data_IF_159147356258
#
_entry.id   IF_159147356258
#
_cell.length_a   1.000
_cell.length_b   1.000
_cell.length_c   1.000
_cell.angle_alpha   90.00
_cell.angle_beta   90.00
_cell.angle_gamma   90.00
#
_symmetry.space_group_name_H-M   'P 1'
#
loop_
_entity.id
_entity.type
_entity.pdbx_description
1 polymer ?
#
# COMPACT_ATOMS: atom_id res chain seq x y z
N UNK A 1 -3.51 -3.41 41.81
CA UNK A 1 -3.36 -4.27 41.01
C UNK A 1 -2.43 -4.06 40.34
N UNK A 2 -1.58 -5.52 40.59
CA UNK A 2 -0.32 -5.06 40.03
C UNK A 2 0.09 -5.36 38.41
N UNK A 3 0.88 -4.04 38.06
CA UNK A 3 0.88 -4.28 36.64
C UNK A 3 2.58 -5.35 36.54
N UNK A 4 2.20 -6.16 35.57
CA UNK A 4 2.80 -7.30 35.01
C UNK A 4 3.27 -6.82 33.65
N UNK A 5 4.99 -7.77 33.53
CA UNK A 5 4.81 -7.41 32.14
C UNK A 5 4.13 -8.89 31.12
N UNK A 6 3.42 -8.04 30.40
CA UNK A 6 2.96 -9.28 29.82
C UNK A 6 3.58 -10.75 29.07
N UNK A 7 4.88 -10.77 28.55
CA UNK A 7 5.51 -11.84 28.19
C UNK A 7 5.81 -12.49 29.06
N UNK A 8 6.45 -12.12 30.53
CA UNK A 8 7.10 -12.74 31.65
C UNK A 8 6.52 -12.73 32.68
N UNK A 9 5.40 -12.40 32.94
CA UNK A 9 4.71 -12.68 34.12
C UNK A 9 4.91 -11.98 35.63
N UNK A 10 6.07 -11.14 35.38
CA UNK A 10 6.92 -10.35 36.43
C UNK A 10 6.67 -8.88 36.60
N UNK A 11 6.67 -8.02 37.83
CA UNK A 11 7.16 -6.64 38.12
C UNK A 11 7.87 -6.35 37.06
N UNK A 12 7.03 -5.10 36.40
CA UNK A 12 8.07 -4.00 35.94
C UNK A 12 8.57 -3.54 37.27
N UNK A 13 10.12 -3.98 36.57
CA UNK A 13 11.59 -2.77 37.77
C UNK A 13 12.13 -1.90 37.15
N UNK A 14 11.93 -1.92 35.66
CA UNK A 14 12.96 -0.81 34.92
C UNK A 14 11.95 -0.19 33.53
N UNK A 15 12.53 1.62 33.97
CA UNK A 15 12.08 2.62 32.41
C UNK A 15 13.00 2.60 31.91
N UNK A 16 12.63 2.62 30.72
CA UNK A 16 13.50 3.44 29.53
C UNK A 16 13.00 4.78 29.35
N UNK A 17 13.81 5.66 29.16
CA UNK A 17 13.12 7.37 28.85
C UNK A 17 13.08 7.51 27.37
N UNK A 18 14.16 6.98 26.73
CA UNK A 18 14.15 6.91 24.92
C UNK A 18 13.13 5.74 24.91
N UNK A 19 12.61 5.10 25.16
CA UNK A 19 11.72 4.66 24.44
C UNK A 19 10.28 4.74 25.21
N UNK A 20 10.28 4.95 26.38
CA UNK A 20 9.03 5.60 27.13
C UNK A 20 8.46 4.22 27.70
N UNK A 21 8.98 3.18 28.39
CA UNK A 21 8.47 1.74 27.94
C UNK A 21 9.13 1.38 29.53
N UNK A 22 8.18 0.25 30.23
CA UNK A 22 7.82 0.05 31.50
C UNK A 22 8.48 -1.84 31.44
N UNK A 23 9.67 -1.99 32.10
CA UNK A 23 10.55 -3.69 31.38
C UNK A 23 10.84 -3.85 33.00
N UNK A 24 10.57 -5.39 32.77
CA UNK A 24 11.05 -6.45 34.08
C UNK A 24 12.70 -6.63 33.58
N UNK A 25 13.01 -7.13 34.45
CA UNK A 25 14.19 -7.93 34.81
C UNK A 25 14.93 -8.51 33.18
N UNK A 26 13.88 -9.26 32.62
CA UNK A 26 14.14 -9.73 32.04
C UNK A 26 14.13 -9.29 29.96
N UNK A 27 13.37 -8.28 30.16
CA UNK A 27 13.05 -7.50 29.00
C UNK A 27 14.03 -6.28 28.81
N UNK A 28 14.82 -5.95 30.09
CA UNK A 28 15.84 -4.74 29.84
C UNK A 28 17.41 -5.68 29.77
N UNK A 29 17.04 -6.86 29.68
CA UNK A 29 18.51 -7.24 29.17
C UNK A 29 18.50 -7.45 27.12
N UNK A 30 17.20 -8.19 27.23
CA UNK A 30 16.59 -8.00 25.97
C UNK A 30 16.63 -6.75 25.14
N UNK A 31 16.39 -5.06 25.79
CA UNK A 31 16.37 -4.20 25.23
C UNK A 31 17.24 -3.81 24.98
N UNK A 32 18.71 -3.80 26.27
CA UNK A 32 20.24 -3.18 26.10
C UNK A 32 20.73 -4.11 25.12
N UNK A 33 20.55 -5.45 24.31
CA UNK A 33 20.96 -6.05 23.81
C UNK A 33 20.57 -5.54 21.89
N UNK A 34 19.31 -5.29 22.01
CA UNK A 34 18.55 -4.73 20.92
C UNK A 34 18.98 -2.93 20.80
N UNK A 35 19.06 -2.30 21.81
CA UNK A 35 19.62 -0.69 21.64
C UNK A 35 20.55 -0.09 22.83
N UNK A 36 22.22 -0.91 22.39
CA UNK A 36 23.08 -0.29 23.25
C UNK A 36 23.06 0.72 23.72
N UNK A 37 22.74 1.97 23.16
CA UNK A 37 22.93 3.41 22.95
C UNK A 37 22.06 3.92 24.08
N UNK A 38 20.79 3.37 24.38
CA UNK A 38 19.60 3.45 25.30
C UNK A 38 20.28 3.05 26.80
N UNK A 39 21.53 2.35 27.50
CA UNK A 39 21.84 1.90 28.26
C UNK A 39 21.49 2.73 29.38
N UNK A 40 22.43 3.76 29.46
CA UNK A 40 22.66 5.53 30.20
C UNK A 40 21.31 5.73 30.08
N UNK A 41 20.69 5.63 29.53
CA UNK A 41 19.05 6.42 29.91
C UNK A 41 17.31 5.15 30.19
N UNK A 42 18.27 4.41 31.13
CA UNK A 42 17.86 3.14 31.79
C UNK A 42 17.45 3.07 33.39
N UNK A 43 16.49 3.51 33.85
CA UNK A 43 16.81 3.65 35.52
C UNK A 43 15.94 2.58 36.18
N UNK A 44 16.19 2.14 37.14
CA UNK A 44 15.29 1.52 38.17
C UNK A 44 14.42 2.31 38.97
N UNK A 45 13.08 1.34 38.68
CA UNK A 45 11.91 1.91 39.35
C UNK A 45 11.59 2.51 40.94
N UNK A 46 12.37 1.68 41.68
CA UNK A 46 12.75 1.92 43.10
C UNK A 46 13.62 2.78 43.52
N UNK A 47 14.67 3.28 42.77
CA UNK A 47 15.15 4.38 42.34
C UNK A 47 14.83 6.03 42.30
N UNK A 48 13.55 5.93 41.64
CA UNK A 48 13.16 6.56 41.20
C UNK A 48 11.96 6.89 42.25
N UNK A 49 11.90 6.11 42.56
CA UNK A 49 10.46 5.68 43.92
C UNK A 49 10.84 6.38 45.37
N UNK A 50 13.07 6.23 45.51
CA UNK A 50 13.31 6.70 46.82
C UNK A 50 13.61 8.19 46.40
N UNK A 51 14.02 8.64 45.12
CA UNK A 51 14.15 10.16 44.46
C UNK A 51 13.14 10.94 44.67
N UNK A 52 12.09 10.32 44.88
CA UNK A 52 10.17 10.57 44.31
C UNK A 52 10.25 11.12 46.03
N UNK A 53 10.21 10.08 46.96
CA UNK A 53 10.29 10.21 48.41
C UNK A 53 11.12 11.06 49.11
N UNK A 54 11.93 11.29 48.92
CA UNK A 54 13.27 12.27 49.80
C UNK A 54 12.48 13.59 49.16
N UNK A 55 12.01 13.89 48.12
CA UNK A 55 11.13 15.68 48.05
C UNK A 55 10.08 15.61 48.85
N UNK A 56 11.08 16.38 49.83
CA UNK A 56 10.01 16.43 50.93
C UNK A 56 8.38 17.41 50.55
N UNK A 57 7.62 16.69 50.12
CA UNK A 57 6.54 17.62 50.09
C UNK A 57 5.98 18.63 51.02
N UNK A 58 5.98 18.23 52.16
CA UNK A 58 5.46 19.16 53.67
C UNK A 58 6.05 20.89 52.98
N UNK A 59 7.01 20.49 53.09
CA UNK A 59 7.30 22.71 52.43
C UNK A 59 6.83 23.03 51.63
N UNK A 60 5.55 22.23 50.59
CA UNK A 60 5.25 22.72 49.71
C UNK A 60 3.72 23.47 50.36
N UNK A 61 3.09 22.82 51.13
CA UNK A 61 1.88 22.90 51.58
C UNK A 61 1.50 23.86 52.06
N UNK A 62 2.43 24.39 52.91
CA UNK A 62 2.40 25.71 54.10
C UNK A 62 2.35 26.94 53.64
N UNK A 63 2.49 27.02 52.39
CA UNK A 63 2.39 28.69 51.64
C UNK A 63 0.94 28.92 51.10
N UNK A 64 -0.27 28.65 51.48
CA UNK A 64 -1.02 29.06 51.25
C UNK A 64 -2.26 29.64 52.40
N UNK A 65 -1.98 28.91 53.23
CA UNK A 65 -3.15 29.42 54.42
C UNK A 65 -2.49 29.82 55.53
N UNK A 66 -1.83 31.18 55.99
CA UNK A 66 -2.07 32.56 57.14
C UNK A 66 -0.86 33.16 56.50
N UNK A 67 -1.50 34.45 57.18
CA UNK A 67 -0.61 35.39 57.34
C UNK A 67 0.02 36.50 56.23
N UNK A 68 -1.13 37.58 55.87
CA UNK A 68 -0.42 38.98 55.40
C UNK A 68 0.29 39.26 56.76
N UNK A 69 1.22 39.88 56.05
CA UNK A 69 2.51 40.74 56.67
C UNK A 69 3.42 39.91 57.64
N UNK A 70 4.57 39.62 57.16
CA UNK A 70 6.07 39.91 57.10
C UNK A 70 7.26 39.45 55.86
N UNK A 71 6.97 40.08 54.48
CA UNK A 71 8.31 39.86 54.24
C UNK A 71 8.36 40.75 53.25
N UNK A 72 9.15 41.84 54.01
CA UNK A 72 9.94 42.56 54.06
C UNK A 72 11.13 42.74 54.48
N UNK A 73 12.39 42.24 53.99
CA UNK A 73 13.35 42.35 54.08
C UNK A 73 14.38 41.41 53.69
N UNK A 74 14.71 40.04 53.53
CA UNK A 74 15.40 38.97 53.24
C UNK A 74 15.85 38.94 52.05
N UNK A 75 15.71 39.55 51.08
CA UNK A 75 15.55 40.08 49.67
C UNK A 75 16.85 40.70 49.33
N UNK A 76 17.91 40.25 49.70
CA UNK A 76 19.57 41.53 48.81
C UNK A 76 20.11 40.16 49.15
N UNK A 77 20.45 39.19 49.13
CA UNK A 77 21.50 38.14 48.79
C UNK A 77 21.07 36.40 48.31
N UNK A 78 21.06 36.51 47.45
CA UNK A 78 21.21 35.68 45.88
C UNK A 78 20.78 35.91 44.97
N UNK A 79 21.32 36.52 43.95
CA UNK A 79 21.37 37.19 43.00
C UNK A 79 22.27 36.10 41.67
N UNK A 80 21.99 34.87 42.00
CA UNK A 80 22.80 33.80 41.10
C UNK A 80 22.14 32.83 40.73
N UNK A 81 20.49 32.78 40.46
CA UNK A 81 19.68 31.74 40.03
C UNK A 81 19.03 32.12 38.96
N UNK A 82 19.37 33.26 38.37
CA UNK A 82 18.23 33.88 36.81
C UNK A 82 19.12 33.83 35.91
N UNK A 83 20.61 32.78 36.11
CA UNK A 83 21.20 32.52 34.81
C UNK A 83 20.99 30.48 34.55
N UNK A 84 20.89 30.55 35.45
CA UNK A 84 19.77 28.47 35.54
C UNK A 84 18.53 28.67 34.49
N UNK A 85 17.68 29.35 35.09
CA UNK A 85 16.62 29.41 34.19
C UNK A 85 16.74 29.49 32.60
N UNK A 86 17.96 31.07 32.00
CA UNK A 86 17.79 31.45 30.73
C UNK A 86 18.25 30.58 29.82
N UNK A 87 19.47 29.61 30.70
CA UNK A 87 20.07 28.17 29.64
C UNK A 87 18.95 27.18 29.30
N UNK A 88 18.35 26.81 30.13
CA UNK A 88 17.23 25.90 30.21
C UNK A 88 16.12 25.99 28.93
N UNK A 89 15.65 27.41 29.43
CA UNK A 89 14.64 27.82 28.41
C UNK A 89 15.04 28.31 26.96
N UNK A 90 16.99 28.11 27.19
CA UNK A 90 17.47 28.68 25.49
C UNK A 90 17.24 27.13 24.91
N UNK A 91 18.04 26.29 25.63
CA UNK A 91 17.84 24.82 25.06
C UNK A 91 16.64 24.04 24.72
N UNK A 92 15.79 24.25 25.21
CA UNK A 92 13.81 24.08 24.62
C UNK A 92 13.70 24.77 23.93
N UNK A 93 13.85 26.18 23.39
CA UNK A 93 13.45 26.64 22.48
C UNK A 93 14.28 26.58 20.98
N UNK A 94 15.84 25.77 21.42
CA UNK A 94 16.42 25.34 20.01
C UNK A 94 15.76 24.09 19.77
N UNK A 95 16.01 22.47 20.93
CA UNK A 95 15.48 22.14 20.39
C UNK A 95 13.79 21.93 19.50
N UNK A 96 13.18 22.71 20.14
CA UNK A 96 11.72 23.31 19.31
C UNK A 96 11.93 23.77 17.70
N UNK A 97 12.97 24.77 17.39
CA UNK A 97 13.81 24.89 16.46
C UNK A 97 14.42 24.07 15.63
N UNK A 98 14.94 23.07 16.08
CA UNK A 98 15.35 22.02 15.49
C UNK A 98 14.40 20.74 14.70
N UNK A 99 13.26 20.70 15.88
CA UNK A 99 12.38 19.61 15.30
C UNK A 99 11.21 20.61 14.19
N UNK A 100 11.04 21.85 14.70
CA UNK A 100 10.25 22.25 13.11
C UNK A 100 11.20 22.49 12.40
N UNK A 101 12.49 22.49 12.04
CA UNK A 101 12.92 22.82 10.85
C UNK A 101 13.47 20.99 10.31
N UNK A 102 13.19 19.98 11.14
CA UNK A 102 12.79 18.91 10.42
C UNK A 102 11.81 18.75 9.87
N UNK A 103 11.04 19.11 10.59
CA UNK A 103 9.37 19.10 10.06
C UNK A 103 9.18 19.12 8.67
N UNK A 104 9.61 20.23 8.50
CA UNK A 104 9.36 20.99 7.55
C UNK A 104 10.47 19.97 6.18
N UNK A 105 11.31 20.32 6.43
CA UNK A 105 12.50 19.31 5.57
C UNK A 105 11.51 18.20 5.14
N UNK A 106 11.37 17.11 6.19
CA UNK A 106 10.31 16.04 6.15
C UNK A 106 8.92 16.21 5.11
N UNK A 107 8.49 17.59 5.25
CA UNK A 107 7.25 18.04 4.56
C UNK A 107 7.72 18.09 2.84
N UNK A 108 8.85 18.68 3.06
CA UNK A 108 9.20 19.08 1.38
C UNK A 108 9.66 17.48 1.22
N UNK A 109 10.68 16.94 1.69
CA UNK A 109 11.09 15.70 0.88
C UNK A 109 9.81 14.65 0.21
N UNK A 110 8.56 14.40 1.34
CA UNK A 110 7.19 14.06 0.65
C UNK A 110 6.53 14.65 -0.47
N UNK A 111 6.58 16.50 -0.27
CA UNK A 111 6.50 16.63 -2.07
C UNK A 111 6.82 16.46 -2.88
N UNK A 112 8.32 16.66 -2.95
CA UNK A 112 9.25 16.58 -4.23
C UNK A 112 8.99 14.64 -4.34
N UNK A 113 8.52 13.89 -3.19
CA UNK A 113 8.93 12.20 -3.53
C UNK A 113 7.38 12.33 -4.65
N UNK A 114 6.53 12.91 -3.95
CA UNK A 114 5.20 12.53 -4.84
C UNK A 114 4.95 13.32 -5.99
N UNK A 115 5.68 14.18 -6.43
CA UNK A 115 5.81 15.35 -7.28
C UNK A 115 6.60 14.43 -8.37
N UNK A 116 7.76 13.75 -8.10
CA UNK A 116 8.30 12.39 -9.18
C UNK A 116 7.37 11.00 -9.16
N UNK A 117 6.87 10.75 -8.04
CA UNK A 117 5.87 9.93 -8.59
C UNK A 117 5.02 9.80 -9.44
N UNK A 118 4.53 11.38 -9.52
CA UNK A 118 3.10 11.24 -10.34
C UNK A 118 2.95 11.01 -11.52
N UNK A 119 4.10 11.41 -12.19
CA UNK A 119 4.57 10.88 -13.75
C UNK A 119 4.77 9.63 -14.14
N UNK A 120 5.03 9.24 -13.02
CA UNK A 120 5.03 7.47 -13.23
C UNK A 120 3.74 7.35 -13.32
N UNK A 121 3.11 7.20 -12.16
CA UNK A 121 2.02 7.04 -11.48
C UNK A 121 1.33 7.00 -13.06
N UNK A 122 0.82 8.55 -13.52
CA UNK A 122 0.27 8.70 -14.34
C UNK A 122 0.84 7.72 -16.24
N UNK A 123 1.68 7.70 -16.25
CA UNK A 123 2.54 6.91 -17.02
C UNK A 123 2.08 5.37 -17.05
N UNK A 124 2.46 4.97 -15.94
CA UNK A 124 1.83 3.50 -15.28
C UNK A 124 0.36 3.22 -16.13
N UNK A 125 -0.51 4.50 -15.65
CA UNK A 125 -1.62 4.07 -16.13
C UNK A 125 -2.03 3.89 -17.21
N UNK A 126 -1.59 5.09 -17.51
CA UNK A 126 -1.56 5.49 -19.48
C UNK A 126 -1.29 3.98 -20.28
N UNK A 127 -0.12 3.19 -19.78
CA UNK A 127 0.21 2.21 -20.41
C UNK A 127 -0.68 0.97 -20.04
N UNK A 128 -1.23 1.00 -19.08
CA UNK A 128 -1.89 0.01 -18.20
C UNK A 128 -3.16 -0.08 -19.44
N UNK A 129 -4.07 1.30 -19.61
CA UNK A 129 -5.21 1.18 -20.52
C UNK A 129 -4.59 0.88 -21.88
N UNK A 130 -3.77 1.19 -22.20
CA UNK A 130 -3.17 0.37 -23.63
C UNK A 130 -2.91 -0.59 -23.87
N UNK A 131 -2.47 -1.23 -22.55
CA UNK A 131 -2.24 -2.95 -22.76
C UNK A 131 -3.82 -3.21 -22.48
N UNK A 132 -4.73 -2.72 -21.82
CA UNK A 132 -5.96 -3.39 -21.89
C UNK A 132 -6.85 -3.35 -22.94
N UNK A 133 -6.05 -2.56 -23.67
CA UNK A 133 -6.93 -1.92 -25.13
C UNK A 133 -6.28 -2.98 -26.27
N UNK A 134 -5.50 -3.25 -26.53
CA UNK A 134 -4.47 -4.22 -26.98
C UNK A 134 -4.81 -5.14 -26.87
N UNK A 135 -5.46 -5.71 -25.19
CA UNK A 135 -6.15 -7.30 -25.41
C UNK A 135 -7.78 -7.01 -25.53
N UNK A 136 -8.32 -6.11 -25.18
CA UNK A 136 -9.50 -6.25 -26.16
C UNK A 136 -9.29 -6.42 -27.61
N UNK A 137 -8.91 -5.79 -28.27
CA UNK A 137 -8.31 -6.17 -29.55
C UNK A 137 -8.10 -7.00 -30.18
N UNK A 138 -7.09 -7.95 -29.30
CA UNK A 138 -6.51 -9.41 -29.49
C UNK A 138 -7.91 -10.11 -29.65
N UNK A 139 -8.81 -9.84 -28.07
CA UNK A 139 -10.13 -10.79 -27.86
C UNK A 139 -10.94 -10.89 -29.33
N UNK A 140 -11.04 -9.31 -29.64
CA UNK A 140 -12.17 -9.48 -30.53
C UNK A 140 -11.41 -10.50 -31.93
N UNK A 141 -10.42 -9.88 -32.66
CA UNK A 141 -9.79 -10.68 -33.31
C UNK A 141 -9.57 -12.47 -33.36
N UNK A 142 -8.79 -12.89 -31.99
CA UNK A 142 -9.43 -14.21 -32.17
C UNK A 142 -10.59 -14.85 -31.94
N UNK A 143 -11.59 -14.08 -31.59
CA UNK A 143 -13.21 -14.68 -31.81
C UNK A 143 -13.65 -14.55 -33.57
N UNK A 144 -12.87 -13.54 -33.51
CA UNK A 144 -13.24 -13.47 -35.43
C UNK A 144 -12.32 -14.71 -36.34
N UNK A 145 -11.05 -15.06 -36.15
CA UNK A 145 -10.57 -16.36 -36.35
C UNK A 145 -11.10 -17.51 -35.99
N UNK A 146 -11.30 -18.08 -34.74
CA UNK A 146 -12.47 -19.27 -34.11
C UNK A 146 -13.77 -19.48 -34.77
N UNK A 147 -14.37 -17.89 -35.38
CA UNK A 147 -15.68 -17.99 -36.22
C UNK A 147 -15.23 -18.53 -37.31
N UNK A 148 -13.87 -17.76 -37.91
CA UNK A 148 -13.74 -18.41 -39.55
C UNK A 148 -13.44 -19.89 -39.81
N UNK A 149 -12.65 -20.10 -38.59
CA UNK A 149 -12.28 -21.76 -38.36
C UNK A 149 -13.43 -22.47 -38.80
N UNK A 150 -14.14 -22.51 -37.46
CA UNK A 150 -15.48 -23.28 -37.06
C UNK A 150 -16.04 -22.92 -38.64
N UNK A 151 -16.63 -21.95 -39.63
CA UNK A 151 -16.97 -22.01 -40.58
C UNK A 151 -16.10 -22.96 -41.97
N UNK A 152 -15.02 -22.59 -41.33
CA UNK A 152 -14.01 -23.89 -42.54
C UNK A 152 -14.46 -25.28 -42.44
N UNK A 153 -14.75 -25.63 -40.74
CA UNK A 153 -14.75 -26.47 -40.50
C UNK A 153 -16.42 -27.63 -40.64
N UNK A 154 -17.30 -26.45 -40.03
CA UNK A 154 -18.41 -26.97 -40.81
C UNK A 154 -18.91 -28.05 -42.00
N UNK A 155 -17.77 -27.83 -42.56
CA UNK A 155 -18.10 -28.35 -44.19
C UNK A 155 -17.29 -29.87 -43.92
N UNK A 156 -16.74 -30.53 -43.01
CA UNK A 156 -16.20 -31.80 -42.41
C UNK A 156 -16.84 -32.30 -41.10
N UNK A 157 -18.05 -32.39 -40.99
CA UNK A 157 -18.77 -33.26 -39.99
C UNK A 157 -17.88 -34.25 -39.20
N UNK A 158 -17.45 -33.86 -38.25
CA UNK A 158 -16.88 -35.01 -37.34
C UNK A 158 -16.97 -34.08 -35.57
N UNK A 159 -18.32 -34.77 -34.60
CA UNK A 159 -18.24 -34.20 -33.47
C UNK A 159 -17.69 -35.06 -32.82
N UNK A 160 -16.03 -34.25 -32.15
CA UNK A 160 -15.36 -34.84 -30.88
C UNK A 160 -15.76 -33.44 -29.90
N UNK A 161 -16.58 -33.46 -29.44
CA UNK A 161 -17.13 -33.48 -27.66
C UNK A 161 -15.96 -34.03 -26.87
N UNK A 162 -14.82 -33.08 -26.61
CA UNK A 162 -14.47 -33.30 -25.38
C UNK A 162 -14.23 -32.65 -24.25
N UNK A 163 -14.57 -33.39 -23.38
CA UNK A 163 -15.05 -32.50 -22.06
C UNK A 163 -14.22 -32.49 -21.21
N UNK A 164 -13.28 -31.37 -20.85
CA UNK A 164 -11.97 -31.47 -20.07
C UNK A 164 -12.21 -30.41 -19.19
N UNK A 165 -12.88 -30.78 -18.10
CA UNK A 165 -12.91 -30.01 -16.94
C UNK A 165 -12.01 -29.51 -16.26
N UNK A 166 -11.73 -27.96 -15.48
CA UNK A 166 -10.71 -27.77 -14.63
C UNK A 166 -10.92 -26.27 -14.27
N UNK A 167 -11.65 -26.68 -12.88
CA UNK A 167 -12.05 -25.08 -11.96
C UNK A 167 -10.81 -25.53 -10.93
N UNK A 168 -9.75 -24.76 -11.97
CA UNK A 168 -8.53 -23.60 -10.75
C UNK A 168 -9.32 -22.41 -10.58
N UNK A 169 -8.74 -22.02 -9.63
CA UNK A 169 -9.48 -20.27 -8.96
C UNK A 169 -8.41 -18.90 -9.70
N UNK A 170 -9.08 -19.33 -11.18
CA UNK A 170 -8.58 -18.16 -12.32
C UNK A 170 -8.30 -16.87 -11.59
N UNK A 171 -8.99 -16.57 -10.60
CA UNK A 171 -8.63 -14.82 -10.02
C UNK A 171 -7.86 -14.48 -10.17
N UNK A 172 -6.86 -14.91 -10.05
CA UNK A 172 -4.97 -14.31 -10.15
C UNK A 172 -4.20 -14.05 -11.26
N UNK A 173 -4.97 -15.12 -12.34
CA UNK A 173 -4.09 -15.12 -13.65
C UNK A 173 -5.04 -13.76 -14.30
N UNK A 174 -5.48 -13.04 -14.13
CA UNK A 174 -6.25 -11.50 -14.93
C UNK A 174 -5.61 -10.68 -14.34
N UNK A 175 -4.55 -10.88 -13.20
CA UNK A 175 -3.47 -9.33 -12.93
C UNK A 175 -3.10 -8.76 -13.83
N UNK A 176 -2.58 -7.51 -13.77
CA UNK A 176 -2.05 -6.84 -14.71
C UNK A 176 -0.80 -7.27 -14.85
N UNK A 177 -0.43 -7.15 -13.13
CA UNK A 177 1.00 -8.16 -13.30
C UNK A 177 1.60 -9.01 -13.92
N UNK A 178 0.31 -9.99 -13.79
CA UNK A 178 0.56 -11.13 -14.49
C UNK A 178 0.80 -11.54 -16.24
N UNK A 179 0.04 -10.57 -16.48
CA UNK A 179 -0.28 -10.09 -17.82
C UNK A 179 1.25 -9.62 -18.33
N UNK A 180 1.55 -8.48 -17.36
CA UNK A 180 2.73 -8.65 -18.14
C UNK A 180 4.13 -9.15 -18.04
N UNK A 181 3.85 -10.11 -17.10
CA UNK A 181 5.04 -11.11 -17.02
C UNK A 181 4.62 -12.14 -18.05
N UNK A 182 3.17 -12.28 -18.48
CA UNK A 182 3.34 -12.95 -19.67
C UNK A 182 3.74 -12.78 -20.82
N UNK A 183 3.97 -11.04 -20.91
CA UNK A 183 4.09 -10.59 -22.52
C UNK A 183 6.30 -10.36 -22.64
N UNK A 184 6.58 -10.04 -21.12
CA UNK A 184 8.10 -10.23 -21.43
C UNK A 184 8.61 -11.90 -21.43
N UNK A 185 7.45 -12.60 -20.69
CA UNK A 185 8.37 -13.98 -21.18
C UNK A 185 7.71 -15.00 -22.45
N UNK A 186 6.62 -14.45 -23.38
CA UNK A 186 6.51 -14.64 -24.29
C UNK A 186 7.66 -14.44 -25.24
N UNK A 187 8.24 -15.09 -26.74
CA UNK A 187 9.03 -15.19 -27.34
C UNK A 187 8.45 -14.30 -29.13
N UNK A 188 7.16 -14.74 -28.90
CA UNK A 188 6.23 -13.84 -29.82
C UNK A 188 4.88 -13.88 -29.51
N UNK A 189 4.06 -13.14 -30.33
CA UNK A 189 2.77 -13.00 -29.98
C UNK A 189 1.85 -14.30 -30.46
N UNK A 190 1.96 -15.32 -30.79
CA UNK A 190 1.63 -16.56 -30.99
C UNK A 190 2.01 -17.32 -29.93
N UNK A 191 2.92 -17.02 -29.51
CA UNK A 191 3.32 -17.77 -27.74
C UNK A 191 2.66 -16.98 -26.78
N UNK A 192 2.63 -16.13 -26.62
CA UNK A 192 1.38 -15.07 -25.63
C UNK A 192 0.05 -15.44 -25.84
N UNK A 193 -0.20 -15.28 -27.05
CA UNK A 193 -2.23 -15.68 -27.31
C UNK A 193 -1.65 -17.66 -26.46
N UNK A 194 -0.91 -18.56 -26.70
CA UNK A 194 -1.29 -19.98 -26.48
C UNK A 194 -0.77 -20.01 -25.25
N UNK A 195 -0.17 -19.04 -24.40
CA UNK A 195 0.36 -19.43 -22.61
C UNK A 195 -1.18 -19.17 -22.36
N UNK A 196 -1.41 -17.65 -22.69
CA UNK A 196 -2.83 -17.37 -22.31
C UNK A 196 -4.40 -18.06 -22.63
N UNK A 197 -4.23 -19.39 -23.65
CA UNK A 197 -5.24 -19.70 -23.76
C UNK A 197 -6.41 -20.52 -23.20
N UNK A 198 -6.13 -20.43 -21.66
CA UNK A 198 -6.81 -21.15 -20.86
C UNK A 198 -7.40 -19.69 -19.81
N UNK A 199 -6.83 -18.40 -20.31
CA UNK A 199 -6.78 -17.51 -19.31
C UNK A 199 -7.79 -15.83 -20.04
N UNK A 200 -6.99 -15.25 -20.69
CA UNK A 200 -7.59 -14.35 -21.24
C UNK A 200 -8.53 -14.81 -22.68
N UNK A 201 -7.65 -15.43 -23.47
CA UNK A 201 -8.67 -16.10 -24.40
C UNK A 201 -9.33 -17.25 -24.57
N UNK A 202 -9.44 -17.77 -23.31
CA UNK A 202 -10.51 -19.19 -22.91
C UNK A 202 -11.94 -19.11 -24.05
N UNK A 203 -12.01 -20.21 -24.46
CA UNK A 203 -13.61 -19.93 -25.22
C UNK A 203 -14.82 -20.03 -24.50
N UNK A 204 -14.89 -20.46 -23.16
CA UNK A 204 -15.61 -20.54 -21.92
C UNK A 204 -16.20 -18.68 -21.67
N UNK A 205 -15.49 -17.96 -21.72
CA UNK A 205 -15.23 -15.95 -21.69
C UNK A 205 -16.09 -16.04 -22.75
N UNK A 206 -16.44 -16.20 -23.43
CA UNK A 206 -17.23 -15.62 -25.19
C UNK A 206 -18.61 -16.10 -24.61
N UNK A 207 -18.68 -16.62 -24.09
CA UNK A 207 -20.64 -17.17 -23.49
C UNK A 207 -20.85 -16.28 -23.12
N UNK A 208 -20.06 -15.43 -21.93
CA UNK A 208 -20.35 -14.13 -20.92
C UNK A 208 -19.68 -12.82 -21.26
N UNK A 209 -18.81 -12.73 -22.39
CA UNK A 209 -18.72 -11.62 -23.15
C UNK A 209 -19.13 -11.36 -23.93
N UNK A 210 -20.06 -10.77 -24.57
CA UNK A 210 -20.97 -10.64 -25.30
C UNK A 210 -20.13 -9.83 -26.84
N UNK A 211 -18.88 -10.38 -27.23
CA UNK A 211 -18.45 -9.57 -28.45
C UNK A 211 -19.24 -10.16 -29.90
N UNK A 212 -19.25 -11.34 -29.52
CA UNK A 212 -20.23 -12.33 -31.02
C UNK A 212 -20.69 -13.16 -30.38
N UNK A 213 -22.20 -13.93 -30.28
CA UNK A 213 -22.83 -14.99 -30.50
C UNK A 213 -22.69 -15.98 -31.40
N UNK A 214 -21.77 -16.77 -31.14
CA UNK A 214 -21.22 -17.52 -32.64
C UNK A 214 -22.56 -18.37 -33.33
N UNK A 215 -23.13 -18.65 -32.13
CA UNK A 215 -24.57 -19.72 -32.46
C UNK A 215 -25.28 -18.92 -33.43
N UNK A 216 -25.81 -17.82 -32.89
CA UNK A 216 -26.84 -16.88 -33.55
C UNK A 216 -26.38 -16.25 -34.53
N UNK A 217 -25.04 -15.87 -34.67
CA UNK A 217 -24.69 -15.52 -36.15
C UNK A 217 -24.39 -16.29 -37.10
N UNK A 218 -23.76 -17.12 -37.21
CA UNK A 218 -24.55 -18.81 -38.16
C UNK A 218 -25.58 -19.07 -38.44
N UNK A 219 -26.33 -19.04 -37.44
CA UNK A 219 -27.95 -18.82 -37.92
C UNK A 219 -28.72 -17.95 -38.90
N UNK A 220 -28.01 -16.50 -38.60
CA UNK A 220 -28.70 -15.64 -39.34
C UNK A 220 -28.39 -15.16 -40.74
N UNK A 221 -27.43 -15.65 -40.88
CA UNK A 221 -26.37 -15.57 -42.10
C UNK A 221 -26.54 -17.16 -42.94
N UNK A 222 -27.39 -17.75 -42.55
CA UNK A 222 -27.91 -19.03 -43.25
C UNK A 222 -26.76 -20.07 -43.98
N UNK A 223 -25.45 -19.38 -42.81
CA UNK A 223 -24.16 -20.50 -43.21
C UNK A 223 -23.56 -19.67 -44.92
N UNK A 224 -23.64 -18.35 -45.19
CA UNK A 224 -23.13 -17.70 -46.39
C UNK A 224 -22.27 -17.07 -45.72
N UNK A 225 -20.96 -17.67 -45.74
CA UNK A 225 -19.28 -17.21 -44.98
C UNK A 225 -18.86 -15.84 -45.91
N UNK A 226 -19.48 -15.51 -46.96
CA UNK A 226 -19.07 -14.29 -46.98
C UNK A 226 -19.94 -12.85 -46.15
N UNK A 227 -21.28 -13.23 -46.27
CA UNK A 227 -22.41 -12.26 -45.47
C UNK A 227 -21.89 -11.97 -44.31
N UNK A 228 -21.68 -13.23 -43.85
CA UNK A 228 -21.32 -13.22 -42.43
C UNK A 228 -19.74 -12.81 -41.84
N UNK A 229 -18.74 -13.10 -43.03
CA UNK A 229 -17.59 -12.12 -42.23
C UNK A 229 -17.57 -10.91 -42.67
N UNK A 230 -18.52 -10.10 -43.93
CA UNK A 230 -18.70 -8.95 -43.81
C UNK A 230 -19.36 -8.11 -42.91
N UNK A 231 -20.47 -9.17 -41.83
CA UNK A 231 -20.99 -8.54 -40.96
C UNK A 231 -20.02 -8.63 -39.47
N UNK A 232 -19.24 -8.96 -39.86
CA UNK A 232 -18.24 -9.49 -38.17
C UNK A 232 -17.08 -8.21 -38.57
N UNK A 233 -16.96 -7.84 -39.51
CA UNK A 233 -15.64 -7.26 -40.08
C UNK A 233 -16.75 -5.72 -39.78
N UNK A 234 -17.52 -5.55 -40.14
CA UNK A 234 -18.43 -4.43 -39.23
C UNK A 234 -18.29 -4.12 -38.81
N UNK A 235 -18.56 -4.91 -37.61
CA UNK A 235 -18.74 -4.75 -36.38
C UNK A 235 -17.56 -4.29 -35.07
N UNK A 236 -16.46 -5.08 -35.69
CA UNK A 236 -15.46 -4.85 -35.69
C UNK A 236 -14.68 -3.51 -35.76
N UNK A 237 -14.84 -2.99 -36.94
CA UNK A 237 -14.40 -1.49 -37.37
C UNK A 237 -16.10 -0.85 -36.75
N UNK A 238 -16.70 -1.04 -36.44
CA UNK A 238 -17.73 -0.06 -36.06
C UNK A 238 -17.11 0.46 -34.46
N UNK A 239 -16.45 -1.20 -33.60
CA UNK A 239 -16.44 -0.59 -32.13
C UNK A 239 -14.64 -0.02 -32.28
N UNK A 240 -14.19 -0.05 -32.56
CA UNK A 240 -12.91 -0.07 -32.48
C UNK A 240 -12.10 1.51 -33.61
N UNK A 241 -13.17 1.92 -34.80
CA UNK A 241 -12.66 2.40 -34.97
C UNK A 241 -13.69 4.36 -35.57
N UNK A 242 -14.90 3.93 -35.13
CA UNK A 242 -15.79 4.94 -34.62
C UNK A 242 -15.45 6.02 -33.26
N UNK A 243 -14.27 5.48 -32.41
CA UNK A 243 -14.13 5.74 -31.18
C UNK A 243 -12.65 6.58 -31.71
N UNK A 244 -12.55 6.81 -32.87
CA UNK A 244 -11.21 7.19 -33.24
C UNK A 244 -11.37 8.98 -33.88
N UNK A 245 -12.55 8.36 -34.66
CA UNK A 245 -13.28 9.88 -36.05
C UNK A 245 -13.84 11.15 -34.76
N UNK A 246 -14.33 10.73 -33.43
CA UNK A 246 -15.24 11.65 -32.20
C UNK A 246 -13.75 12.78 -31.49
N UNK A 247 -12.93 12.52 -32.05
CA UNK A 247 -12.15 13.94 -31.10
C UNK A 247 -11.14 14.92 -32.11
N UNK A 248 -12.09 15.39 -33.19
CA UNK A 248 -11.56 17.14 -34.02
C UNK A 248 -12.27 18.27 -33.14
#
# INVERSE_FOLDING_TARGET
MTMKCVNHQRSFEFICYQCNCLMCSKCIFKHSKDHPDHSNKMEDIDDIRNSLSTLKLDDIIDTTTKTNNHINNDISSNSNDSTIDNNYIKDYQQQRMIKQHFEQLHQYLIIEEHKLQRDIINEKHTITNQIDNNIMNLKYLINMINIFNKLNNINNSDDNNDSGNGNNNITTLYSTTTIMESITTSSSLQSFINHNNQTLFHEHNYKYNNYFNIEELIQQHSSDSSSLLLDIIHKYNYQFNESTTNKE
#
